data_IF_091427836106
#
_entry.id   IF_091427836106
#
_cell.length_a   1.000
_cell.length_b   1.000
_cell.length_c   1.000
_cell.angle_alpha   90.00
_cell.angle_beta   90.00
_cell.angle_gamma   90.00
#
_symmetry.space_group_name_H-M   'P 1'
#
loop_
_entity.id
_entity.type
_entity.pdbx_description
1 polymer ?
#
# COMPACT_ATOMS: atom_id res chain seq x y z
N UNK A 1 31.25 -6.54 11.24
CA UNK A 1 29.92 -6.73 11.25
C UNK A 1 29.33 -6.70 9.98
N UNK A 2 28.53 -7.97 9.68
CA UNK A 2 27.94 -7.46 8.09
C UNK A 2 26.40 -7.05 8.80
N UNK A 3 25.96 -6.42 8.70
CA UNK A 3 24.88 -5.80 8.66
C UNK A 3 24.05 -6.71 7.52
N UNK A 4 23.18 -7.88 8.67
CA UNK A 4 22.43 -8.97 8.09
C UNK A 4 21.41 -7.64 7.44
N UNK A 5 21.55 -7.70 5.90
CA UNK A 5 20.24 -6.73 5.24
C UNK A 5 18.57 -7.41 5.23
N UNK A 6 18.22 -6.71 5.38
CA UNK A 6 16.96 -6.72 5.95
C UNK A 6 15.95 -8.04 5.75
N UNK A 7 16.67 -8.23 3.73
CA UNK A 7 16.19 -9.48 3.04
C UNK A 7 16.68 -10.91 4.11
N UNK A 8 17.80 -11.16 4.18
CA UNK A 8 18.70 -12.24 5.20
C UNK A 8 17.58 -12.21 6.20
N UNK A 9 17.36 -11.05 6.92
CA UNK A 9 16.68 -11.05 8.05
C UNK A 9 15.14 -11.80 7.97
N UNK A 10 14.79 -11.43 6.76
CA UNK A 10 13.18 -12.09 6.85
C UNK A 10 13.04 -13.42 6.14
N UNK A 11 14.34 -13.82 5.82
CA UNK A 11 14.60 -15.00 4.89
C UNK A 11 14.91 -16.01 6.53
N UNK A 12 15.63 -15.66 6.87
CA UNK A 12 15.95 -16.55 8.15
C UNK A 12 14.46 -16.87 9.16
N UNK A 13 13.91 -15.54 9.53
CA UNK A 13 12.79 -15.50 10.17
C UNK A 13 11.53 -16.67 9.96
N UNK A 14 11.04 -16.41 8.49
CA UNK A 14 10.50 -17.36 7.80
C UNK A 14 10.33 -18.65 8.28
N UNK A 15 12.11 -19.00 8.09
CA UNK A 15 12.17 -20.69 8.49
C UNK A 15 12.21 -20.92 9.49
N UNK A 16 12.63 -19.97 10.65
CA UNK A 16 12.10 -20.08 11.82
C UNK A 16 11.16 -20.05 12.32
N UNK A 17 9.91 -19.29 12.02
CA UNK A 17 8.75 -19.33 12.00
C UNK A 17 7.56 -20.29 11.33
N UNK A 18 8.23 -20.56 10.47
CA UNK A 18 7.22 -21.34 9.64
C UNK A 18 7.80 -23.14 10.04
N UNK A 19 9.11 -23.89 11.00
CA UNK A 19 8.84 -24.42 12.07
C UNK A 19 8.03 -24.74 13.42
N UNK A 20 7.83 -23.20 13.64
CA UNK A 20 7.12 -23.13 15.08
C UNK A 20 5.34 -22.93 14.34
N UNK A 21 4.73 -23.39 15.21
CA UNK A 21 3.00 -23.21 15.15
C UNK A 21 2.87 -21.94 15.58
N UNK A 22 3.02 -20.77 14.61
CA UNK A 22 2.23 -19.83 14.85
C UNK A 22 0.84 -19.33 14.36
N UNK A 23 0.36 -19.04 15.57
CA UNK A 23 -1.24 -19.27 15.47
C UNK A 23 -1.51 -18.18 15.12
N UNK A 24 -2.63 -18.20 14.06
CA UNK A 24 -3.58 -16.81 13.96
C UNK A 24 -4.42 -16.62 15.10
N UNK A 25 -4.92 -16.11 16.43
CA UNK A 25 -5.90 -15.62 17.11
C UNK A 25 -7.09 -16.05 16.45
N UNK A 26 -8.25 -16.57 17.25
CA UNK A 26 -9.43 -16.68 16.67
C UNK A 26 -10.45 -15.25 16.59
N UNK A 27 -9.09 -14.16 17.59
CA UNK A 27 -10.77 -13.28 17.47
C UNK A 27 -9.17 -11.83 16.87
N UNK A 28 -9.15 -11.35 15.97
CA UNK A 28 -9.12 -10.13 15.47
C UNK A 28 -8.57 -9.07 16.23
N UNK A 29 -9.68 -8.68 16.83
CA UNK A 29 -10.39 -7.80 17.70
C UNK A 29 -10.41 -6.47 17.11
N UNK A 30 -10.89 -6.56 15.62
CA UNK A 30 -11.29 -5.48 14.99
C UNK A 30 -12.81 -5.70 14.09
N UNK A 31 -13.73 -6.57 14.63
CA UNK A 31 -14.63 -7.33 14.21
C UNK A 31 -15.24 -6.49 13.52
N UNK A 32 -16.25 -5.04 14.83
CA UNK A 32 -16.77 -4.61 14.48
C UNK A 32 -16.89 -3.70 13.50
N UNK A 33 -15.47 -3.19 12.55
CA UNK A 33 -15.38 -2.57 11.64
C UNK A 33 -15.90 -3.02 10.08
N UNK A 34 -15.89 -4.94 10.64
CA UNK A 34 -16.48 -5.79 8.96
C UNK A 34 -17.98 -5.31 8.82
N UNK A 35 -18.50 -4.59 9.67
CA UNK A 35 -20.20 -4.40 9.46
C UNK A 35 -20.39 -2.76 8.59
N UNK A 36 -19.64 -1.88 8.96
CA UNK A 36 -18.96 -0.55 8.27
C UNK A 36 -18.21 -0.87 6.99
N UNK A 37 -17.82 -1.63 6.99
CA UNK A 37 -16.83 -2.17 5.41
C UNK A 37 -17.80 -2.85 4.52
N UNK A 38 -19.20 -3.41 4.61
CA UNK A 38 -19.68 -4.21 3.89
C UNK A 38 -20.36 -3.26 2.44
N UNK A 39 -20.52 -2.48 2.29
CA UNK A 39 -20.89 -1.31 1.18
C UNK A 39 -19.68 -0.56 0.59
N UNK A 40 -18.45 -0.36 1.46
CA UNK A 40 -17.64 0.44 0.50
C UNK A 40 -17.72 1.77 0.86
N UNK A 41 -18.93 2.27 1.34
CA UNK A 41 -19.63 3.65 1.48
C UNK A 41 -18.55 4.86 1.67
N UNK A 42 -18.78 4.20 3.38
CA UNK A 42 -17.39 5.06 4.18
C UNK A 42 -15.69 5.33 3.08
N UNK A 43 -15.67 4.48 2.31
CA UNK A 43 -14.63 4.62 1.48
C UNK A 43 -14.56 5.60 0.62
N UNK A 44 -16.01 5.34 -0.31
CA UNK A 44 -15.81 5.91 -1.92
C UNK A 44 -16.19 7.17 -1.18
N UNK A 45 -17.20 7.62 0.22
CA UNK A 45 -17.32 8.87 0.15
C UNK A 45 -15.88 9.78 0.43
N UNK A 46 -15.02 8.92 0.94
CA UNK A 46 -13.55 9.48 1.29
C UNK A 46 -13.09 10.07 -0.10
N UNK A 47 -13.09 9.37 -1.52
CA UNK A 47 -12.97 9.53 -2.56
C UNK A 47 -13.43 10.43 -4.04
N UNK A 48 -14.90 10.26 -3.43
CA UNK A 48 -16.03 11.28 -3.85
C UNK A 48 -16.33 12.69 -3.85
N UNK A 49 -15.28 13.36 -2.77
CA UNK A 49 -14.85 14.74 -2.22
C UNK A 49 -13.97 15.02 -3.82
N UNK A 50 -14.85 16.29 -4.43
CA UNK A 50 -14.12 16.62 -5.38
C UNK A 50 -12.75 17.27 -5.27
N UNK A 51 -12.04 17.52 -4.09
CA UNK A 51 -10.55 17.45 -3.60
C UNK A 51 -9.50 16.72 -4.55
N UNK A 52 -10.42 15.26 -4.35
CA UNK A 52 -8.95 14.48 -4.76
C UNK A 52 -9.16 14.29 -6.18
N UNK A 53 -9.95 14.50 -7.08
CA UNK A 53 -10.47 14.34 -8.44
C UNK A 53 -9.64 15.85 -9.13
N UNK A 54 -9.65 16.65 -8.46
CA UNK A 54 -9.01 17.97 -8.77
C UNK A 54 -7.66 17.97 -8.52
N UNK A 55 -6.93 18.06 -7.77
CA UNK A 55 -6.22 17.39 -7.70
C UNK A 55 -5.56 16.49 -8.50
N UNK A 56 -5.82 14.97 -8.61
CA UNK A 56 -5.47 14.16 -9.91
C UNK A 56 -5.57 15.28 -11.35
N UNK A 57 -6.63 15.81 -11.28
CA UNK A 57 -6.40 16.61 -12.88
C UNK A 57 -5.54 18.09 -12.95
N UNK A 58 -5.13 18.89 -12.07
CA UNK A 58 -4.00 19.27 -11.60
C UNK A 58 -2.42 18.70 -12.17
N UNK A 59 -2.84 17.66 -11.05
CA UNK A 59 -1.23 16.52 -11.38
C UNK A 59 -1.10 16.23 -12.94
N UNK A 60 -2.25 16.15 -14.03
CA UNK A 60 -2.17 15.90 -15.34
C UNK A 60 -1.94 16.89 -16.02
N UNK A 61 -2.64 17.72 -15.75
CA UNK A 61 -2.65 19.38 -16.86
C UNK A 61 -0.36 19.56 -15.96
N UNK A 62 -0.07 19.70 -15.29
CA UNK A 62 1.33 19.96 -14.93
C UNK A 62 2.48 19.03 -15.29
N UNK A 63 1.63 17.92 -15.63
CA UNK A 63 2.60 16.44 -16.30
C UNK A 63 2.45 16.78 -17.60
N UNK A 64 1.34 17.43 -17.83
CA UNK A 64 1.13 17.69 -19.63
C UNK A 64 2.29 18.68 -20.23
N UNK A 65 1.64 19.54 -18.88
CA UNK A 65 2.50 21.42 -19.44
C UNK A 65 3.77 21.10 -19.00
N UNK A 66 4.57 20.57 -17.85
CA UNK A 66 5.70 20.63 -17.43
C UNK A 66 6.83 19.68 -18.13
N UNK A 67 5.80 18.72 -19.15
CA UNK A 67 6.72 17.85 -19.43
C UNK A 67 7.25 18.24 -21.11
N UNK A 68 8.16 19.18 -21.32
CA UNK A 68 8.96 18.60 -22.49
C UNK A 68 9.36 17.57 -22.80
N UNK A 69 8.64 16.50 -23.40
CA UNK A 69 8.91 15.06 -23.43
C UNK A 69 9.76 14.61 -21.98
N UNK A 70 9.33 14.07 -21.44
CA UNK A 70 10.44 13.65 -20.10
C UNK A 70 10.03 12.02 -20.62
N UNK A 71 11.35 11.73 -21.65
CA UNK A 71 11.57 10.47 -22.03
C UNK A 71 12.31 9.47 -20.39
N UNK A 72 10.97 8.44 -20.75
CA UNK A 72 11.77 7.82 -19.01
C UNK A 72 12.95 6.69 -19.78
N UNK A 73 14.23 6.96 -20.10
CA UNK A 73 15.15 5.76 -20.09
C UNK A 73 15.49 5.01 -19.45
N UNK A 74 14.85 3.67 -19.96
CA UNK A 74 15.54 2.11 -18.92
C UNK A 74 16.68 1.97 -19.07
N UNK A 75 17.57 2.25 -18.09
CA UNK A 75 19.20 1.67 -18.24
C UNK A 75 18.74 0.67 -17.93
N UNK A 76 19.09 -0.80 -18.13
CA UNK A 76 19.45 -1.69 -17.87
C UNK A 76 20.74 -2.28 -17.07
#
# INVERSE_FOLDING_TARGET
MEEDNGRERLKRHRIEMGKSKVWIPDIWGQEELLKDWIDCSEFDDCLVPSGIMLAREALVEEGRTGSGGVRIENRC
#
